data_IF_716279411520
#
_entry.id   IF_716279411520
#
_cell.length_a   1.000
_cell.length_b   1.000
_cell.length_c   1.000
_cell.angle_alpha   90.00
_cell.angle_beta   90.00
_cell.angle_gamma   90.00
#
_symmetry.space_group_name_H-M   'P 1'
#
loop_
_entity.id
_entity.type
_entity.pdbx_description
1 polymer ?
#
# COMPACT_ATOMS: atom_id res chain seq x y z
N UNK A 1 24.11 -41.47 34.30
CA UNK A 1 24.26 -40.25 35.41
C UNK A 1 22.21 -39.88 35.25
N UNK A 2 21.21 -40.41 36.23
CA UNK A 2 20.50 -39.82 36.09
C UNK A 2 20.05 -38.14 36.48
N UNK A 3 19.26 -37.73 35.72
CA UNK A 3 18.75 -36.44 35.75
C UNK A 3 17.43 -36.16 36.05
N UNK A 4 16.57 -36.05 37.51
CA UNK A 4 15.55 -35.61 37.89
C UNK A 4 14.94 -34.23 37.40
N UNK A 5 13.86 -33.86 36.94
CA UNK A 5 13.08 -32.82 36.52
C UNK A 5 11.95 -32.36 37.32
N UNK A 6 11.88 -31.52 37.99
CA UNK A 6 10.85 -31.10 38.44
C UNK A 6 9.81 -29.80 37.50
N UNK A 7 8.60 -30.04 37.72
CA UNK A 7 7.89 -28.76 36.98
C UNK A 7 6.26 -28.64 37.11
N UNK A 8 6.02 -27.73 37.61
CA UNK A 8 4.64 -27.51 37.55
C UNK A 8 4.13 -26.96 36.18
N UNK A 9 2.79 -27.74 35.58
CA UNK A 9 2.13 -27.66 34.50
C UNK A 9 0.78 -27.19 34.45
N UNK A 10 0.59 -25.81 33.94
CA UNK A 10 -1.46 -25.81 33.87
C UNK A 10 -1.72 -26.49 32.85
N UNK A 11 -2.70 -26.85 33.42
CA UNK A 11 -3.68 -28.02 32.78
C UNK A 11 -4.87 -27.01 32.14
N UNK A 12 -5.41 -26.99 30.95
CA UNK A 12 -6.69 -26.41 29.87
C UNK A 12 -7.21 -27.47 29.66
N UNK A 13 -8.64 -27.35 29.81
CA UNK A 13 -9.58 -27.97 29.16
C UNK A 13 -10.04 -27.82 27.88
N UNK A 14 -9.79 -28.86 27.00
CA UNK A 14 -10.45 -29.19 25.55
C UNK A 14 -11.78 -30.56 25.21
N UNK A 15 -12.09 -30.21 24.44
CA UNK A 15 -13.44 -30.97 23.74
C UNK A 15 -12.65 -31.34 22.44
N UNK A 16 -12.85 -32.77 22.30
CA UNK A 16 -12.74 -33.05 20.97
C UNK A 16 -13.81 -32.86 19.85
N UNK A 17 -13.88 -31.99 19.05
CA UNK A 17 -15.11 -31.71 17.76
C UNK A 17 -15.34 -32.82 17.21
N UNK A 18 -14.94 -34.37 16.79
CA UNK A 18 -15.53 -35.28 16.13
C UNK A 18 -16.22 -36.44 17.21
N UNK A 19 -15.27 -36.51 18.17
CA UNK A 19 -15.94 -37.96 19.61
C UNK A 19 -16.59 -37.16 20.97
N UNK A 20 -16.57 -36.31 20.74
CA UNK A 20 -16.82 -35.03 22.05
C UNK A 20 -16.45 -35.23 23.15
N UNK A 21 -15.16 -36.20 23.36
CA UNK A 21 -14.57 -36.39 24.94
C UNK A 21 -13.94 -34.78 25.05
N UNK A 22 -14.41 -34.52 26.41
CA UNK A 22 -13.03 -33.43 27.70
C UNK A 22 -11.81 -33.85 27.97
N UNK A 23 -11.07 -33.35 27.88
CA UNK A 23 -9.24 -33.87 28.19
C UNK A 23 -9.22 -33.10 28.59
N UNK A 24 -7.69 -32.77 29.38
CA UNK A 24 -7.10 -31.68 29.69
C UNK A 24 -5.43 -31.83 29.15
N UNK A 25 -4.80 -30.57 28.54
CA UNK A 25 -3.44 -30.26 28.23
C UNK A 25 -2.86 -29.47 28.80
N UNK A 26 -1.64 -29.55 28.16
CA UNK A 26 -0.78 -28.35 28.70
C UNK A 26 -1.14 -27.47 28.70
N UNK A 27 -1.03 -25.98 28.75
CA UNK A 27 -1.36 -24.69 28.83
C UNK A 27 -0.69 -24.52 26.85
N UNK A 28 0.88 -24.33 27.14
CA UNK A 28 1.61 -24.32 26.06
C UNK A 28 0.97 -25.02 24.65
N UNK A 29 0.79 -26.28 24.82
CA UNK A 29 0.58 -27.03 23.68
C UNK A 29 -0.60 -26.37 22.95
N UNK A 30 -1.69 -25.79 23.39
CA UNK A 30 -2.81 -25.20 23.14
C UNK A 30 -2.13 -23.91 22.71
N UNK A 31 -1.40 -23.44 23.05
CA UNK A 31 -0.91 -21.79 22.60
C UNK A 31 -0.26 -21.87 21.47
N UNK A 32 1.11 -22.81 21.30
CA UNK A 32 1.56 -23.56 20.25
C UNK A 32 0.87 -23.76 18.82
N UNK A 33 -0.01 -24.94 19.35
CA UNK A 33 -1.11 -25.02 18.44
C UNK A 33 -2.03 -23.53 17.92
N UNK A 34 -2.12 -23.05 18.18
CA UNK A 34 -3.23 -21.98 17.89
C UNK A 34 -2.73 -20.94 17.27
N UNK A 35 -1.08 -20.95 17.49
CA UNK A 35 -0.33 -19.78 16.94
C UNK A 35 0.03 -20.21 15.70
N UNK A 36 0.81 -21.72 15.60
CA UNK A 36 1.20 -22.35 14.29
C UNK A 36 0.49 -23.01 13.45
N UNK A 37 -0.45 -23.49 13.77
CA UNK A 37 -1.55 -24.15 13.26
C UNK A 37 -1.15 -25.64 13.35
N UNK A 38 -0.39 -26.24 14.35
CA UNK A 38 0.24 -27.45 13.66
C UNK A 38 -1.15 -28.74 14.34
N UNK A 39 -1.23 -29.60 13.40
CA UNK A 39 -1.75 -30.65 14.43
C UNK A 39 -1.82 -31.26 15.20
N UNK A 40 -2.79 -31.26 16.21
CA UNK A 40 -2.80 -32.22 17.60
C UNK A 40 -4.06 -32.95 17.66
N UNK A 41 -4.19 -34.07 18.84
CA UNK A 41 -4.92 -35.20 18.47
C UNK A 41 -5.38 -35.25 19.76
N UNK A 42 -6.67 -35.93 19.86
CA UNK A 42 -7.13 -35.99 21.32
C UNK A 42 -6.42 -37.39 21.55
N UNK A 43 -6.86 -37.72 22.54
CA UNK A 43 -6.84 -39.49 23.42
C UNK A 43 -7.21 -40.25 22.44
N UNK A 44 -7.88 -40.01 21.82
CA UNK A 44 -9.19 -41.15 20.51
C UNK A 44 -7.87 -41.15 19.61
N UNK A 45 -7.25 -40.40 18.96
CA UNK A 45 -6.75 -40.10 18.11
C UNK A 45 -6.80 -39.61 16.61
N UNK A 46 -8.15 -38.29 17.20
CA UNK A 46 -8.69 -37.86 15.89
C UNK A 46 -7.76 -36.56 15.75
N UNK A 47 -7.33 -36.05 14.15
CA UNK A 47 -6.37 -34.80 13.97
C UNK A 47 -7.27 -33.57 14.34
N UNK A 48 -6.73 -32.42 15.24
CA UNK A 48 -7.50 -31.22 14.86
C UNK A 48 -6.48 -30.69 14.93
N UNK A 49 -6.78 -29.21 13.96
CA UNK A 49 -6.17 -28.16 13.74
C UNK A 49 -7.15 -26.78 14.11
N UNK A 50 -6.60 -25.66 14.26
CA UNK A 50 -6.65 -24.69 14.58
C UNK A 50 -7.67 -23.83 13.18
N UNK A 51 -8.66 -23.66 13.23
CA UNK A 51 -8.86 -23.25 11.79
C UNK A 51 -8.37 -21.35 11.06
N UNK A 52 -7.78 -20.89 12.36
CA UNK A 52 -7.55 -19.84 12.10
C UNK A 52 -6.09 -19.17 12.95
N UNK A 53 -5.13 -19.11 12.43
CA UNK A 53 -4.11 -19.34 13.51
C UNK A 53 -3.90 -17.81 13.05
N UNK A 54 -2.93 -16.94 14.71
CA UNK A 54 -2.52 -15.67 14.53
C UNK A 54 -1.65 -15.82 13.24
N UNK A 55 -0.90 -16.73 13.11
CA UNK A 55 0.22 -16.89 11.45
C UNK A 55 -0.47 -16.68 10.48
N UNK A 56 -1.41 -17.23 10.30
CA UNK A 56 -2.65 -16.84 9.18
C UNK A 56 -3.27 -15.44 8.85
N UNK A 57 -3.47 -14.91 9.99
CA UNK A 57 -3.89 -13.14 10.13
C UNK A 57 -3.59 -12.76 9.85
N UNK A 58 -2.42 -12.48 10.74
CA UNK A 58 -0.71 -11.90 10.45
C UNK A 58 -0.02 -11.96 8.52
N UNK A 59 -0.17 -13.09 8.47
CA UNK A 59 0.47 -13.31 6.81
C UNK A 59 -0.92 -12.61 5.89
N UNK A 60 -2.15 -12.69 6.04
CA UNK A 60 -2.92 -12.22 5.19
C UNK A 60 -2.90 -10.34 5.41
N UNK A 61 -2.65 -10.10 6.73
CA UNK A 61 -2.99 -8.22 6.94
C UNK A 61 -1.27 -8.34 6.48
N UNK A 62 -0.27 -8.91 6.51
CA UNK A 62 1.56 -8.28 6.00
C UNK A 62 0.59 -8.50 4.23
N UNK A 63 0.43 -9.41 3.43
CA UNK A 63 -0.48 -9.12 2.31
C UNK A 63 -1.21 -8.22 1.60
N UNK A 64 -1.92 -7.96 2.45
CA UNK A 64 -2.99 -6.84 1.94
C UNK A 64 -2.24 -5.59 2.10
N UNK A 65 -1.91 -5.76 3.52
CA UNK A 65 -0.75 -4.01 3.87
C UNK A 65 0.60 -3.83 2.29
N UNK A 66 1.22 -4.94 1.97
CA UNK A 66 1.91 -4.74 0.95
C UNK A 66 1.13 -4.78 -0.41
N UNK A 67 -0.05 -5.10 -0.72
CA UNK A 67 -0.89 -4.86 -1.94
C UNK A 67 -1.11 -3.32 -1.82
N UNK A 68 -1.61 -2.90 -0.83
CA UNK A 68 -2.02 -1.40 -0.35
C UNK A 68 -0.46 -0.38 -0.97
N UNK A 69 0.89 -0.78 -0.33
CA UNK A 69 2.00 -0.31 -0.54
C UNK A 69 2.40 0.12 -2.05
N UNK A 70 2.37 -1.21 -3.15
CA UNK A 70 2.34 -0.73 -4.27
C UNK A 70 1.48 -0.53 -4.82
N UNK A 71 0.17 -0.18 -4.75
CA UNK A 71 -0.77 0.11 -5.14
C UNK A 71 -0.98 1.56 -5.11
N UNK A 72 -0.59 2.52 -3.79
CA UNK A 72 -0.22 3.89 -3.79
C UNK A 72 0.94 3.97 -4.40
N UNK A 73 1.84 2.98 -4.45
CA UNK A 73 3.29 3.87 -5.22
C UNK A 73 2.84 3.99 -6.91
N UNK A 74 1.87 2.91 -7.64
CA UNK A 74 1.55 2.81 -8.06
C UNK A 74 0.82 4.21 -8.94
N UNK A 75 -0.07 4.75 -8.16
CA UNK A 75 -1.04 5.49 -8.18
C UNK A 75 -0.43 7.26 -7.96
N UNK A 76 0.37 7.62 -7.55
CA UNK A 76 1.78 8.37 -6.99
C UNK A 76 2.57 8.42 -8.53
N UNK A 77 2.88 7.35 -9.00
CA UNK A 77 3.81 7.43 -9.81
C UNK A 77 2.98 7.59 -11.22
N UNK A 78 2.13 7.09 -11.30
CA UNK A 78 0.77 7.56 -12.63
C UNK A 78 0.81 8.78 -11.98
N UNK A 79 0.31 9.17 -11.33
CA UNK A 79 0.13 10.60 -11.31
C UNK A 79 1.76 11.76 -11.68
N UNK A 80 2.42 11.78 -10.83
CA UNK A 80 3.53 12.30 -11.05
C UNK A 80 4.06 12.41 -12.58
N UNK A 81 4.10 11.35 -13.49
CA UNK A 81 4.05 11.28 -14.87
C UNK A 81 3.17 12.28 -15.68
N UNK A 82 1.82 12.12 -15.29
CA UNK A 82 0.69 13.12 -15.66
C UNK A 82 1.07 14.45 -15.51
N UNK A 83 1.48 14.72 -14.03
CA UNK A 83 1.69 16.49 -13.92
C UNK A 83 3.05 16.85 -14.57
N UNK A 84 4.21 16.16 -14.89
CA UNK A 84 5.29 16.21 -15.58
C UNK A 84 4.83 16.37 -16.93
N UNK A 85 3.99 15.81 -17.51
CA UNK A 85 3.47 16.14 -19.06
C UNK A 85 2.49 17.28 -18.87
N UNK A 86 1.58 17.51 -17.90
CA UNK A 86 1.19 18.82 -18.20
C UNK A 86 1.36 20.22 -17.74
N UNK A 87 2.90 19.95 -16.94
CA UNK A 87 3.98 21.19 -16.52
C UNK A 87 4.40 21.73 -18.00
N UNK A 88 4.99 20.51 -18.86
CA UNK A 88 5.49 20.17 -19.81
C UNK A 88 4.55 21.48 -21.29
N UNK A 89 3.81 21.05 -20.90
CA UNK A 89 2.34 21.47 -22.24
C UNK A 89 2.22 22.97 -21.47
N UNK A 90 1.89 23.30 -20.09
CA UNK A 90 1.56 24.62 -19.67
C UNK A 90 2.82 25.56 -19.50
N UNK A 91 4.06 24.88 -19.61
CA UNK A 91 5.32 25.64 -19.64
C UNK A 91 5.72 26.43 -21.50
N UNK A 92 5.41 25.22 -22.16
CA UNK A 92 5.32 25.75 -23.41
C UNK A 92 4.32 26.82 -23.87
N UNK A 93 2.91 26.35 -23.87
CA UNK A 93 2.03 27.55 -23.74
C UNK A 93 2.29 29.04 -23.66
N UNK A 94 2.69 28.82 -22.01
CA UNK A 94 3.42 30.48 -21.44
C UNK A 94 3.97 30.62 -22.36
N UNK A 95 5.49 30.21 -22.43
CA UNK A 95 6.45 30.41 -23.81
C UNK A 95 5.71 30.35 -25.02
N UNK A 96 5.25 30.53 -25.44
CA UNK A 96 4.60 30.81 -26.79
C UNK A 96 3.54 32.26 -26.62
N UNK A 97 2.63 32.04 -25.76
CA UNK A 97 1.73 32.88 -25.18
C UNK A 97 2.70 34.54 -24.97
N UNK A 98 3.94 34.29 -24.35
CA UNK A 98 5.22 35.48 -24.14
C UNK A 98 5.61 35.73 -25.22
N UNK A 99 5.89 35.11 -26.53
CA UNK A 99 6.00 35.81 -27.47
C UNK A 99 5.37 36.61 -28.35
N UNK A 100 4.04 36.01 -28.31
CA UNK A 100 2.57 36.64 -28.81
C UNK A 100 2.55 38.15 -28.12
N UNK A 101 2.28 37.84 -27.30
CA UNK A 101 2.50 39.54 -25.97
C UNK A 101 3.58 40.29 -26.65
N UNK A 102 4.86 40.05 -27.09
CA UNK A 102 5.99 40.80 -27.41
C UNK A 102 6.00 40.83 -28.79
N UNK A 103 4.40 40.67 -29.61
CA UNK A 103 4.13 40.48 -30.97
C UNK A 103 5.58 39.63 -31.95
N UNK A 104 5.44 38.59 -31.20
CA UNK A 104 6.46 37.43 -32.11
C UNK A 104 6.03 36.77 -32.69
N UNK A 105 5.67 36.36 -33.77
CA UNK A 105 5.24 34.49 -34.09
C UNK A 105 6.02 33.48 -33.51
N UNK A 106 5.36 32.59 -32.84
CA UNK A 106 6.21 31.26 -32.26
C UNK A 106 6.64 30.49 -33.40
N UNK A 107 6.28 30.21 -34.70
CA UNK A 107 6.16 29.29 -35.31
C UNK A 107 7.59 29.75 -36.15
N UNK A 108 7.18 30.81 -36.63
CA UNK A 108 8.93 31.29 -37.28
C UNK A 108 9.22 32.55 -37.35
N UNK A 109 9.09 32.97 -36.09
CA UNK A 109 10.43 34.13 -34.98
C UNK A 109 9.81 35.56 -35.67
N UNK A 110 8.87 35.76 -36.86
CA UNK A 110 8.68 36.91 -37.68
C UNK A 110 8.05 37.64 -36.36
N UNK A 111 8.52 39.40 -36.30
CA UNK A 111 7.70 40.33 -36.07
C UNK A 111 6.58 41.41 -36.24
N UNK A 112 5.56 41.31 -35.22
CA UNK A 112 5.02 42.12 -36.12
C UNK A 112 4.61 43.18 -35.17
N UNK A 113 4.83 44.20 -35.66
CA UNK A 113 5.08 45.80 -35.21
C UNK A 113 3.50 46.18 -34.92
N UNK A 114 2.62 46.14 -35.56
CA UNK A 114 0.82 46.39 -35.16
C UNK A 114 0.41 45.87 -34.03
N UNK A 115 1.00 44.58 -33.81
CA UNK A 115 0.70 43.73 -32.86
C UNK A 115 1.20 44.06 -31.16
N UNK A 116 2.63 44.49 -31.57
CA UNK A 116 3.50 44.67 -30.39
C UNK A 116 2.90 46.19 -29.75
N UNK A 117 2.73 46.90 -31.21
CA UNK A 117 2.03 48.33 -30.10
C UNK A 117 0.83 48.50 -29.90
N UNK A 118 -0.06 47.51 -30.11
CA UNK A 118 -1.53 47.31 -29.77
C UNK A 118 -1.00 46.59 -28.54
N UNK A 119 -0.62 45.76 -27.93
CA UNK A 119 -0.60 44.84 -26.77
C UNK A 119 0.41 46.01 -25.48
N UNK A 120 0.86 46.51 -26.08
CA UNK A 120 1.80 47.97 -25.15
C UNK A 120 0.90 49.09 -24.50
N UNK A 121 -0.05 49.52 -25.78
CA UNK A 121 -0.93 50.71 -25.84
C UNK A 121 -2.31 49.87 -24.57
N UNK A 122 -2.53 49.00 -25.22
CA UNK A 122 -3.99 48.40 -24.92
C UNK A 122 -4.37 47.51 -23.70
N UNK A 123 -2.91 46.58 -23.68
CA UNK A 123 -3.04 45.38 -22.65
C UNK A 123 -1.11 45.78 -22.01
N UNK A 124 -1.35 46.69 -21.45
CA UNK A 124 0.11 47.22 -20.70
C UNK A 124 0.49 46.17 -19.23
N UNK A 125 -0.51 45.78 -19.22
CA UNK A 125 -0.85 44.68 -17.65
C UNK A 125 -0.72 43.34 -17.85
N UNK A 126 -0.92 43.11 -19.59
CA UNK A 126 -0.59 41.65 -19.47
C UNK A 126 0.31 40.44 -19.13
N UNK A 127 0.52 39.63 -18.24
CA UNK A 127 1.04 38.83 -18.20
C UNK A 127 0.57 37.34 -18.84
N UNK A 128 1.53 36.97 -19.57
CA UNK A 128 0.97 35.26 -20.01
C UNK A 128 1.36 34.38 -18.95
N UNK A 129 0.24 34.08 -17.92
CA UNK A 129 0.38 32.88 -17.20
C UNK A 129 1.15 31.25 -17.76
#
# INVERSE_FOLDING_TARGET
MAMTIERTIVLVEMRCGVCDISFAVPDYLQRECMETGRTWYCPNGHPRVYATTENARLRKESERLQAQLVHARDQRDAAERSNVALRGVVTKKSRELSRVSKGVCPCCNRSFANLRRHMAGQHPDYEPT
#
